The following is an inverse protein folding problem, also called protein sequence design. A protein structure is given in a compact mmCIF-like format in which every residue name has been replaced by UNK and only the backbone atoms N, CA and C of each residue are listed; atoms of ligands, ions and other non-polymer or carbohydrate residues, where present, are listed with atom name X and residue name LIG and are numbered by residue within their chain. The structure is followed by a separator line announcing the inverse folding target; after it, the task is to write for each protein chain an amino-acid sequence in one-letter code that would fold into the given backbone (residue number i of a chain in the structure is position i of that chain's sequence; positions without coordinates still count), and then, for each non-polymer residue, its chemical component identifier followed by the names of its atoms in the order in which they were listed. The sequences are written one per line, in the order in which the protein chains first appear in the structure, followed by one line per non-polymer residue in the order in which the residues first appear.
data_IF_213576997348
#
_entry.id   IF_213576997348
#
_cell.length_a   1.000
_cell.length_b   1.000
_cell.length_c   1.000
_cell.angle_alpha   90.00
_cell.angle_beta   90.00
_cell.angle_gamma   90.00
#
_symmetry.space_group_name_H-M   'P 1'
#
loop_
_entity.id
_entity.type
_entity.pdbx_description
1 polymer ?
#
# COMPACT_ATOMS: atom_id res chain seq x y z
N UNK A 1 27.12 4.70 -16.37
CA UNK A 1 26.26 4.02 -16.69
C UNK A 1 26.42 2.70 -15.95
N UNK A 2 27.29 1.74 -15.93
CA UNK A 2 27.49 0.12 -15.49
C UNK A 2 27.49 0.74 -13.68
N UNK A 3 27.66 1.26 -12.92
CA UNK A 3 27.65 1.35 -11.54
C UNK A 3 26.46 1.73 -11.10
N UNK A 4 25.41 1.86 -11.50
CA UNK A 4 24.26 2.09 -11.05
C UNK A 4 23.01 0.88 -11.47
N UNK A 5 23.56 0.36 -12.29
CA UNK A 5 22.58 -1.27 -12.88
C UNK A 5 22.88 -2.56 -11.71
N UNK A 6 23.89 -2.26 -11.22
CA UNK A 6 23.59 -3.24 -10.01
C UNK A 6 23.27 -3.23 -8.58
N UNK A 7 22.88 -2.06 -8.41
CA UNK A 7 21.89 -1.69 -6.83
C UNK A 7 20.75 -1.96 -7.61
N UNK A 8 19.83 -1.51 -9.01
CA UNK A 8 18.58 -1.74 -9.74
C UNK A 8 18.34 -3.06 -9.71
N UNK A 9 19.00 -4.22 -10.15
CA UNK A 9 18.75 -5.39 -10.20
C UNK A 9 18.88 -5.64 -9.08
N UNK A 10 19.54 -5.84 -7.89
CA UNK A 10 19.07 -6.23 -7.09
C UNK A 10 18.00 -5.46 -6.24
N UNK A 11 17.67 -4.47 -6.59
CA UNK A 11 16.22 -4.39 -6.18
C UNK A 11 15.12 -5.05 -6.62
N UNK A 12 15.45 -4.72 -8.35
CA UNK A 12 13.87 -5.79 -8.96
C UNK A 12 14.22 -7.28 -8.36
N UNK A 13 15.39 -8.22 -8.35
CA UNK A 13 15.20 -9.46 -7.73
C UNK A 13 14.53 -9.17 -6.41
N UNK A 14 14.66 -8.55 -5.44
CA UNK A 14 14.23 -8.29 -4.02
C UNK A 14 12.63 -8.27 -4.20
N UNK A 15 12.15 -7.03 -5.10
CA UNK A 15 10.81 -6.79 -5.17
C UNK A 15 10.25 -8.44 -6.11
N UNK A 16 10.81 -8.92 -6.87
CA UNK A 16 10.44 -10.36 -7.48
C UNK A 16 10.24 -11.37 -6.23
N UNK A 17 11.10 -11.00 -5.44
CA UNK A 17 11.07 -12.20 -4.19
C UNK A 17 9.84 -11.54 -2.91
N UNK A 18 9.68 -10.62 -2.92
CA UNK A 18 8.45 -9.79 -2.32
C UNK A 18 6.83 -10.25 -2.57
N UNK A 19 7.27 -9.96 -3.88
CA UNK A 19 5.80 -10.21 -4.79
C UNK A 19 5.67 -11.90 -4.95
N UNK A 20 6.52 -12.72 -4.80
CA UNK A 20 6.12 -14.12 -4.90
C UNK A 20 6.00 -14.53 -3.28
N UNK A 21 6.66 -14.08 -2.30
CA UNK A 21 6.54 -14.05 -0.81
C UNK A 21 4.69 -13.28 -0.48
N UNK A 22 4.30 -12.31 -1.29
CA UNK A 22 2.90 -12.32 -1.10
C UNK A 22 1.61 -12.48 -1.25
N UNK A 23 2.33 -13.34 -2.76
CA UNK A 23 1.26 -14.47 -3.50
C UNK A 23 1.41 -15.79 -2.80
N UNK A 24 2.27 -16.39 -2.16
CA UNK A 24 2.44 -17.51 -1.40
C UNK A 24 1.58 -16.97 -0.06
N UNK A 25 1.54 -16.28 0.92
CA UNK A 25 1.11 -15.64 1.85
C UNK A 25 -0.52 -15.92 1.44
N UNK A 26 -0.65 -15.03 0.28
CA UNK A 26 -2.20 -15.05 -0.25
C UNK A 26 -2.93 -16.68 -0.33
N UNK A 27 -1.99 -17.03 -0.96
CA UNK A 27 -2.61 -18.48 -1.39
C UNK A 27 -2.65 -19.40 0.12
N UNK A 28 -1.92 -18.46 1.47
CA UNK A 28 -2.13 -18.90 2.73
C UNK A 28 -3.12 -19.07 3.33
N UNK A 29 -3.28 -17.38 3.32
CA UNK A 29 -4.22 -16.91 3.92
C UNK A 29 -5.97 -17.59 2.95
N UNK A 30 -6.61 -17.61 2.02
CA UNK A 30 -7.37 -18.19 1.21
C UNK A 30 -7.71 -19.55 1.43
N UNK A 31 -6.16 -20.55 1.97
CA UNK A 31 -6.46 -22.12 2.18
C UNK A 31 -6.83 -22.01 3.64
N UNK A 32 -6.83 -20.65 4.62
CA UNK A 32 -7.13 -20.87 6.03
C UNK A 32 -8.85 -20.41 6.07
N UNK A 33 -9.55 -19.85 5.28
CA UNK A 33 -10.35 -19.26 4.99
C UNK A 33 -11.36 -19.93 4.29
N UNK A 34 -10.79 -21.20 3.49
CA UNK A 34 -11.89 -22.05 2.33
C UNK A 34 -11.83 -23.58 2.68
N UNK A 35 -10.47 -24.14 2.67
CA UNK A 35 -9.90 -25.02 3.18
C UNK A 35 -10.41 -25.94 1.75
N UNK A 36 -9.95 -25.23 0.79
CA UNK A 36 -10.37 -25.63 -0.60
C UNK A 36 -9.42 -25.57 -1.65
N UNK A 37 -8.36 -26.36 -2.11
CA UNK A 37 -7.64 -26.64 -2.43
C UNK A 37 -7.64 -26.15 -4.02
N UNK A 38 -8.83 -26.58 -4.60
CA UNK A 38 -9.10 -25.85 -5.94
C UNK A 38 -9.33 -24.09 -6.03
N UNK A 39 -9.62 -23.56 -4.91
CA UNK A 39 -9.86 -22.21 -4.61
C UNK A 39 -8.32 -21.36 -4.55
N UNK A 40 -7.67 -22.41 -3.89
CA UNK A 40 -5.95 -22.11 -3.78
C UNK A 40 -5.64 -21.64 -5.10
N UNK A 41 -5.51 -23.05 -5.77
CA UNK A 41 -5.09 -23.02 -6.90
C UNK A 41 -5.66 -21.78 -8.39
N UNK A 42 -6.95 -21.55 -7.89
CA UNK A 42 -7.51 -20.32 -8.88
C UNK A 42 -6.47 -19.20 -8.55
N UNK A 43 -6.45 -19.00 -7.13
CA UNK A 43 -5.97 -17.61 -6.57
C UNK A 43 -4.82 -17.36 -6.84
N UNK A 44 -4.01 -18.36 -6.72
CA UNK A 44 -2.19 -18.73 -7.78
C UNK A 44 -2.51 -18.28 -9.24
N UNK A 45 -3.19 -18.60 -9.76
CA UNK A 45 -2.96 -18.48 -10.86
C UNK A 45 -3.59 -17.12 -11.17
N UNK A 46 -4.66 -16.85 -10.71
CA UNK A 46 -4.90 -15.40 -10.86
C UNK A 46 -3.90 -14.22 -10.74
N UNK A 47 -3.36 -14.77 -9.20
CA UNK A 47 -2.14 -13.96 -9.10
C UNK A 47 -1.10 -13.82 -9.73
N UNK A 48 -0.72 -14.96 -10.67
CA UNK A 48 0.16 -15.08 -11.13
C UNK A 48 0.32 -14.11 -12.40
N UNK A 49 -1.14 -14.14 -12.75
CA UNK A 49 -1.74 -13.57 -13.86
C UNK A 49 -1.78 -12.06 -14.21
N UNK A 50 -2.50 -11.48 -12.68
CA UNK A 50 -2.45 -9.87 -12.31
C UNK A 50 -1.23 -9.71 -11.74
N UNK A 51 -0.55 -9.96 -11.31
CA UNK A 51 0.71 -9.69 -9.81
C UNK A 51 2.26 -10.21 -11.16
N UNK A 52 2.08 -11.26 -11.75
CA UNK A 52 3.61 -11.89 -12.03
C UNK A 52 3.85 -11.53 -13.61
N UNK A 53 2.63 -11.00 -14.04
CA UNK A 53 2.62 -10.47 -15.64
C UNK A 53 2.63 -9.04 -15.97
N UNK A 54 2.87 -8.75 -14.33
CA UNK A 54 2.79 -6.68 -14.31
C UNK A 54 4.17 -6.48 -14.59
N UNK A 55 3.69 -5.41 -15.31
CA UNK A 55 5.05 -4.38 -15.46
C UNK A 55 5.88 -4.06 -14.08
N UNK A 56 4.91 -3.54 -13.49
CA UNK A 56 5.17 -2.84 -11.67
C UNK A 56 5.87 -4.22 -11.56
N UNK A 57 6.60 -5.29 -11.47
CA UNK A 57 7.14 -5.93 -10.76
C UNK A 57 8.58 -6.06 -10.92
N UNK A 58 9.04 -5.09 -12.47
CA UNK A 58 10.42 -4.75 -12.59
C UNK A 58 10.43 -2.78 -12.25
N UNK A 59 9.83 -2.43 -11.66
CA UNK A 59 9.73 -1.03 -10.59
C UNK A 59 9.88 -1.34 -9.20
N UNK A 60 10.76 -0.33 -8.89
CA UNK A 60 11.83 -1.14 -7.21
C UNK A 60 10.78 -0.46 -6.58
N UNK A 61 9.74 0.43 -6.56
CA UNK A 61 8.76 0.74 -6.41
C UNK A 61 8.44 0.49 -4.78
N UNK A 62 7.69 1.31 -3.58
CA UNK A 62 7.59 1.04 -2.19
C UNK A 62 6.79 -0.02 -1.84
N UNK A 63 5.75 0.15 -2.51
CA UNK A 63 4.81 -0.78 -2.84
C UNK A 63 4.75 -1.90 -3.14
N UNK A 64 5.66 -2.69 -4.08
CA UNK A 64 5.97 -3.98 -4.33
C UNK A 64 6.66 -4.41 -3.10
N UNK A 65 7.78 -3.76 -2.43
CA UNK A 65 8.76 -3.82 -1.62
C UNK A 65 7.67 -4.06 -0.10
N UNK A 66 6.90 -3.72 -0.11
CA UNK A 66 6.06 -3.81 1.17
C UNK A 66 4.81 -4.35 0.97
N UNK A 67 4.33 -5.13 0.27
CA UNK A 67 3.38 -6.16 -0.41
C UNK A 67 2.95 -7.10 0.60
N UNK A 68 4.62 -7.74 1.11
CA UNK A 68 3.84 -9.31 1.46
C UNK A 68 3.59 -8.49 3.18
N UNK A 69 4.03 -7.22 4.04
CA UNK A 69 3.69 -7.24 5.35
C UNK A 69 2.64 -6.72 5.52
N UNK A 70 1.59 -6.26 5.00
CA UNK A 70 0.05 -6.20 5.02
C UNK A 70 -0.61 -8.03 5.31
N UNK A 71 0.22 -8.37 4.11
CA UNK A 71 -1.05 -9.54 3.68
C UNK A 71 -0.13 -10.54 4.97
N UNK A 72 0.93 -10.51 5.44
CA UNK A 72 1.77 -11.46 6.94
C UNK A 72 1.17 -10.82 7.93
N UNK A 73 0.59 -9.86 8.15
CA UNK A 73 -0.16 -8.88 9.13
C UNK A 73 -1.40 -9.77 9.30
N UNK A 74 -2.49 -10.04 7.96
CA UNK A 74 -3.48 -10.68 7.89
C UNK A 74 -3.53 -12.14 7.85
N UNK A 75 -2.43 -12.80 7.83
CA UNK A 75 -1.91 -14.34 8.04
C UNK A 75 -1.86 -14.49 9.45
N UNK A 76 -1.05 -13.79 9.77
CA UNK A 76 -0.84 -14.20 11.80
C UNK A 76 -2.49 -13.99 12.26
N UNK A 77 -2.66 -12.81 11.52
CA UNK A 77 -4.18 -12.71 12.43
C UNK A 77 -4.91 -13.90 12.25
N UNK A 78 -5.53 -14.56 11.06
CA UNK A 78 -6.24 -15.86 11.07
C UNK A 78 -5.26 -16.75 11.94
N UNK A 79 -3.80 -17.12 11.46
CA UNK A 79 -3.05 -18.17 12.44
C UNK A 79 -3.99 -18.32 13.58
N UNK A 80 -3.54 -16.77 14.45
CA UNK A 80 -4.10 -16.55 15.87
C UNK A 80 -5.46 -17.33 16.26
N UNK A 81 -6.49 -17.19 15.35
CA UNK A 81 -7.89 -17.93 15.26
C UNK A 81 -7.98 -19.34 15.58
N UNK A 82 -7.07 -19.70 14.79
CA UNK A 82 -6.67 -21.01 15.08
C UNK A 82 -6.18 -22.11 15.98
N UNK A 83 -4.98 -21.40 16.34
CA UNK A 83 -4.03 -21.81 17.60
C UNK A 83 -4.12 -21.01 19.34
N UNK A 84 -4.37 -21.90 19.78
CA UNK A 84 -4.97 -21.04 21.30
C UNK A 84 -3.57 -21.47 22.14
N UNK A 85 -2.17 -21.68 21.95
CA UNK A 85 -0.82 -22.74 22.38
C UNK A 85 -0.10 -21.29 23.48
N UNK A 86 -0.35 -20.16 22.38
CA UNK A 86 0.77 -19.11 22.90
C UNK A 86 0.14 -17.58 23.54
N UNK A 87 0.99 -17.23 24.60
CA UNK A 87 0.29 -15.86 25.03
C UNK A 87 -0.26 -15.01 24.46
N UNK A 88 -1.20 -14.09 24.89
CA UNK A 88 -2.06 -13.11 24.11
C UNK A 88 -0.53 -12.33 23.71
N UNK A 89 0.02 -11.78 24.58
CA UNK A 89 0.45 -10.57 24.41
C UNK A 89 2.08 -10.90 22.88
N UNK A 90 2.15 -11.97 23.37
CA UNK A 90 3.16 -12.44 21.71
C UNK A 90 2.51 -12.65 20.48
N UNK A 91 1.39 -13.27 20.31
CA UNK A 91 0.58 -13.16 19.72
C UNK A 91 -0.16 -11.85 18.77
N UNK A 92 -0.22 -10.98 19.51
CA UNK A 92 -0.77 -9.67 19.25
C UNK A 92 0.47 -8.96 18.57
N UNK A 93 1.99 -9.32 19.40
CA UNK A 93 3.04 -8.20 18.85
C UNK A 93 3.19 -9.34 17.71
N UNK A 94 3.11 -10.20 17.26
CA UNK A 94 3.98 -10.92 16.23
C UNK A 94 3.13 -10.42 14.56
N UNK A 95 1.37 -9.92 14.79
CA UNK A 95 0.22 -9.06 14.12
C UNK A 95 0.97 -7.85 14.16
N UNK A 96 1.13 -7.07 14.94
CA UNK A 96 1.59 -5.65 14.52
C UNK A 96 2.62 -5.37 14.26
N UNK A 97 3.54 -6.39 14.56
CA UNK A 97 5.21 -6.32 13.87
C UNK A 97 5.39 -5.74 12.61
N UNK A 98 4.71 -6.92 11.42
CA UNK A 98 4.92 -6.53 10.37
C UNK A 98 4.06 -5.48 9.52
N UNK A 99 3.36 -4.64 9.96
CA UNK A 99 2.34 -3.96 9.48
C UNK A 99 2.88 -2.46 10.19
N UNK A 100 3.96 -2.20 11.40
CA UNK A 100 4.37 -1.39 11.85
C UNK A 100 6.05 -1.33 11.35
N UNK A 101 6.51 -2.27 10.79
CA UNK A 101 8.03 -2.33 10.06
C UNK A 101 7.13 -1.73 8.66
N UNK A 102 6.15 -2.30 8.57
CA UNK A 102 5.25 -1.87 6.45
C UNK A 102 5.81 -0.60 6.82
N UNK A 103 5.28 0.37 7.78
CA UNK A 103 5.25 1.59 8.03
C UNK A 103 5.87 2.61 7.30
N UNK A 104 7.20 2.13 7.81
CA UNK A 104 8.74 2.97 7.76
C UNK A 104 8.80 2.28 6.16
N UNK A 105 8.75 1.46 5.51
CA UNK A 105 8.73 1.59 4.11
C UNK A 105 7.75 2.54 3.19
N UNK A 106 6.63 1.86 3.67
CA UNK A 106 5.20 2.69 2.99
C UNK A 106 4.02 3.09 4.31
N UNK A 107 3.57 4.41 4.53
CA UNK A 107 2.50 4.41 5.74
C UNK A 107 1.19 4.12 5.07
N UNK A 108 0.77 3.93 4.18
CA UNK A 108 -0.49 2.88 3.80
C UNK A 108 -0.01 1.11 4.63
N UNK A 109 0.92 0.58 4.61
CA UNK A 109 0.98 -0.56 5.14
C UNK A 109 -0.27 -0.42 6.74
N UNK A 110 -0.36 0.91 7.02
CA UNK A 110 -0.91 1.06 8.65
C UNK A 110 -2.71 0.30 8.21
N UNK A 111 -3.55 0.53 6.64
CA UNK A 111 -4.36 0.67 6.39
C UNK A 111 -4.96 -0.96 7.16
N UNK A 112 -4.21 -1.90 6.97
CA UNK A 112 -4.63 -3.22 7.09
C UNK A 112 -5.10 -2.88 8.53
N UNK A 113 -4.25 -2.21 9.62
CA UNK A 113 -4.68 -2.31 10.95
C UNK A 113 -6.28 -1.84 11.41
N UNK A 114 -6.59 -0.89 10.49
CA UNK A 114 -8.22 0.04 10.51
C UNK A 114 -8.99 -1.39 10.02
N UNK A 115 -9.05 -2.37 8.82
CA UNK A 115 -9.39 -3.74 8.64
C UNK A 115 -9.14 -4.80 9.94
N UNK A 116 -7.93 -5.06 10.61
CA UNK A 116 -7.70 -5.52 11.45
C UNK A 116 -9.27 -5.14 12.78
N UNK A 117 -9.32 -3.66 13.01
CA UNK A 117 -9.74 -3.17 14.35
C UNK A 117 -11.28 -3.20 13.57
N UNK A 118 -12.02 -3.29 12.36
CA UNK A 118 -12.96 -3.74 12.17
C UNK A 118 -13.40 -5.47 12.13
N UNK A 119 -12.72 -6.27 11.78
CA UNK A 119 -12.43 -7.11 11.93
C UNK A 119 -12.68 -7.56 13.66
N UNK A 120 -12.23 -7.28 14.83
CA UNK A 120 -11.90 -7.40 16.06
C UNK A 120 -13.05 -6.85 16.70
N UNK A 121 -13.73 -5.79 16.43
CA UNK A 121 -15.13 -4.91 16.65
C UNK A 121 -16.24 -6.19 15.83
N UNK A 122 -16.46 -6.67 15.06
CA UNK A 122 -17.82 -7.36 14.57
C UNK A 122 -17.16 -8.83 15.29
N UNK A 123 -16.02 -9.34 15.58
CA UNK A 123 -15.48 -10.75 16.49
C UNK A 123 -16.59 -10.18 18.48
N UNK A 124 -16.48 -8.93 18.61
CA UNK A 124 -16.77 -8.94 20.05
C UNK A 124 -18.41 -8.78 19.92
N UNK A 125 -18.62 -7.91 19.17
CA UNK A 125 -20.51 -7.70 18.58
C UNK A 125 -20.75 -9.26 18.62
N UNK A 126 -20.20 -10.42 17.77
CA UNK A 126 -20.83 -11.79 17.86
C UNK A 126 -20.49 -12.46 18.71
N UNK A 127 -20.22 -11.84 20.14
CA UNK A 127 -19.96 -12.96 21.30
C UNK A 127 -18.36 -13.78 21.30
N UNK A 128 -18.07 -14.12 20.26
CA UNK A 128 -16.71 -14.89 19.79
C UNK A 128 -16.00 -15.16 20.44
N UNK A 129 -15.25 -13.71 21.77
CA UNK A 129 -14.07 -13.32 22.74
C UNK A 129 -14.98 -13.34 24.34
N UNK A 130 -14.56 -14.90 24.98
CA UNK A 130 -14.53 -14.24 25.99
C UNK A 130 -13.58 -13.13 26.86
N UNK A 131 -13.71 -12.43 28.07
CA UNK A 131 -12.89 -11.60 27.98
C UNK A 131 -12.33 -10.79 27.04
N UNK A 132 -13.12 -10.34 26.10
CA UNK A 132 -12.76 -9.09 25.27
C UNK A 132 -11.96 -7.45 25.65
N UNK A 133 -12.68 -7.55 26.56
CA UNK A 133 -12.03 -6.12 27.34
C UNK A 133 -10.35 -6.28 27.52
N UNK A 134 -10.00 -7.17 28.07
CA UNK A 134 -8.82 -7.95 28.49
C UNK A 134 -8.00 -7.85 27.00
N UNK A 135 -8.48 -8.77 26.45
CA UNK A 135 -7.77 -8.75 24.96
C UNK A 135 -7.68 -7.60 23.74
N UNK A 136 -8.85 -6.81 24.13
CA UNK A 136 -8.62 -4.99 23.32
C UNK A 136 -7.70 -4.74 23.97
N UNK A 137 -7.47 -4.45 25.55
CA UNK A 137 -6.30 -3.90 26.35
C UNK A 137 -4.91 -4.36 25.99
N UNK A 138 -4.30 -5.65 25.80
CA UNK A 138 -3.41 -6.60 25.65
C UNK A 138 -2.63 -6.09 24.08
N UNK A 139 -3.57 -6.23 23.23
CA UNK A 139 -3.82 -5.63 21.61
C UNK A 139 -3.28 -4.35 21.24
N UNK A 140 -4.30 -3.16 22.61
CA UNK A 140 -3.71 -1.93 22.48
C UNK A 140 -2.69 -1.78 22.84
N UNK A 141 -2.02 -2.03 24.13
CA UNK A 141 -0.68 -1.79 24.96
C UNK A 141 0.58 -2.70 23.97
N UNK A 142 0.44 -3.85 23.05
CA UNK A 142 1.40 -4.55 22.84
C UNK A 142 1.46 -3.77 20.98
N UNK A 143 0.65 -3.17 20.64
CA UNK A 143 0.27 -2.10 19.13
C UNK A 143 1.31 -0.99 19.48
N UNK A 144 0.81 -0.30 20.99
CA UNK A 144 1.57 1.02 21.86
C UNK A 144 2.86 0.87 21.90
N UNK A 145 3.36 0.20 22.03
CA UNK A 145 5.00 -0.32 22.60
C UNK A 145 5.39 -0.35 21.31
N UNK A 146 5.29 -1.29 20.53
CA UNK A 146 5.62 -1.50 19.30
C UNK A 146 5.35 -0.52 18.51
N UNK A 147 4.52 0.25 18.41
CA UNK A 147 4.73 1.56 17.22
C UNK A 147 6.13 2.67 18.33
N UNK A 148 6.04 2.76 19.71
CA UNK A 148 6.70 3.30 19.98
C UNK A 148 8.34 3.75 19.72
N UNK A 149 8.58 1.74 20.02
CA UNK A 149 9.44 1.36 19.68
C UNK A 149 10.03 1.59 18.39
N UNK A 150 9.09 1.08 17.32
CA UNK A 150 9.33 1.49 16.14
C UNK A 150 9.88 3.07 15.56
N UNK A 151 9.04 3.84 16.38
CA UNK A 151 9.70 5.49 16.36
C UNK A 151 10.82 6.08 16.72
N UNK A 152 11.11 5.23 17.85
CA UNK A 152 12.58 5.33 18.62
C UNK A 152 13.76 4.55 17.47
N UNK A 153 13.55 3.42 17.09
CA UNK A 153 14.30 3.01 16.17
C UNK A 153 14.79 3.59 14.98
N UNK A 154 13.16 4.43 14.31
CA UNK A 154 13.30 5.32 13.08
C UNK A 154 14.52 7.09 13.51
N UNK A 155 14.07 7.00 14.78
CA UNK A 155 14.48 8.19 14.96
C UNK A 155 16.51 7.71 14.96
N UNK A 156 16.49 7.27 15.78
CA UNK A 156 18.05 6.30 16.06
C UNK A 156 18.72 6.08 14.59
N UNK A 157 18.47 5.35 13.97
CA UNK A 157 18.46 5.60 12.25
C UNK A 157 19.19 6.32 11.56
N UNK A 158 18.04 7.53 11.45
CA UNK A 158 18.18 9.15 10.84
C UNK A 158 19.62 9.73 11.86
N UNK A 159 19.15 9.58 13.07
CA UNK A 159 20.68 10.30 13.91
C UNK A 159 21.73 9.13 13.49
N UNK A 160 21.68 7.99 13.63
CA UNK A 160 23.03 7.25 13.33
C UNK A 160 23.91 7.49 11.71
N UNK A 161 22.76 7.94 10.81
CA UNK A 161 23.01 8.05 9.17
C UNK A 161 23.17 9.50 9.19
N UNK A 162 23.17 10.26 9.86
CA UNK A 162 23.20 11.68 9.56
C UNK A 162 22.61 12.05 8.59
N UNK A 163 20.96 11.21 8.34
CA UNK A 163 20.58 12.21 7.83
C UNK A 163 19.06 12.76 8.16
N UNK A 164 19.29 14.15 7.87
CA UNK A 164 18.29 15.48 8.23
C UNK A 164 17.66 15.17 7.12
N UNK A 165 16.19 15.50 7.61
CA UNK A 165 14.78 15.13 7.02
C UNK A 165 14.97 16.46 6.82
N UNK A 166 14.85 17.02 4.91
CA UNK A 166 15.01 18.16 4.45
C UNK A 166 13.25 18.40 4.58
N UNK A 167 12.98 19.50 5.22
CA UNK A 167 11.25 19.60 5.57
C UNK A 167 10.70 20.66 4.30
N UNK A 168 11.40 21.31 3.61
CA UNK A 168 11.02 21.97 2.73
C UNK A 168 10.50 20.63 1.46
N UNK A 169 11.05 20.03 1.33
CA UNK A 169 10.83 19.18 0.20
C UNK A 169 9.83 17.66 0.36
N UNK A 170 9.54 17.77 2.28
CA UNK A 170 8.61 16.89 2.81
C UNK A 170 6.77 17.18 2.60
N UNK A 171 6.00 16.56 1.57
CA UNK A 171 4.79 16.26 1.72
C UNK A 171 4.12 15.68 2.73
N UNK A 172 3.14 16.60 3.32
CA UNK A 172 2.25 16.57 4.69
C UNK A 172 1.01 15.34 4.14
N UNK A 173 0.33 14.76 4.88
CA UNK A 173 -1.16 13.66 4.68
C UNK A 173 -1.55 15.23 4.10
N UNK A 174 -1.96 16.19 4.26
CA UNK A 174 -2.90 17.44 3.49
C UNK A 174 -2.51 17.50 2.04
N UNK A 175 -1.24 17.26 1.74
CA UNK A 175 -0.70 17.60 0.28
C UNK A 175 -1.68 16.47 -0.60
N UNK A 176 -1.33 15.27 0.25
CA UNK A 176 -2.20 14.04 -0.47
C UNK A 176 -3.99 13.80 -0.65
N UNK A 177 -4.22 14.18 0.28
CA UNK A 177 -5.39 14.40 0.86
C UNK A 177 -6.28 15.19 -0.02
N UNK A 178 -5.56 16.91 -0.08
CA UNK A 178 -5.69 17.44 -1.02
C UNK A 178 -5.96 17.15 -2.60
N UNK A 179 -4.56 16.50 -2.89
CA UNK A 179 -4.62 15.81 -4.37
C UNK A 179 -5.65 15.27 -4.53
N UNK A 180 -6.24 13.91 -3.90
CA UNK A 180 -7.09 13.24 -3.89
C UNK A 180 -7.96 13.82 -3.66
N UNK A 181 -8.99 14.90 -3.70
CA UNK A 181 -10.15 15.46 -4.10
C UNK A 181 -10.22 16.50 -4.98
N UNK A 182 -9.15 16.48 -6.00
CA UNK A 182 -9.06 17.08 -7.53
C UNK A 182 -10.13 16.29 -8.32
N UNK A 183 -11.02 16.68 -8.57
CA UNK A 183 -12.05 16.51 -9.89
C UNK A 183 -11.77 16.36 -10.91
N UNK A 184 -10.87 17.40 -11.69
CA UNK A 184 -9.86 17.23 -12.86
C UNK A 184 -9.46 15.86 -13.14
N UNK A 185 -8.68 15.11 -12.21
CA UNK A 185 -7.86 14.33 -12.13
C UNK A 185 -8.41 13.04 -11.64
N UNK A 186 -10.18 13.26 -11.12
CA UNK A 186 -10.38 12.11 -10.60
C UNK A 186 -9.58 11.42 -9.13
N UNK A 187 -9.02 12.62 -8.42
CA UNK A 187 -8.21 11.99 -7.13
C UNK A 187 -6.82 11.58 -7.52
N UNK A 188 -6.58 11.35 -9.02
CA UNK A 188 -5.08 10.76 -9.41
C UNK A 188 -3.94 11.98 -9.39
N UNK A 189 -2.66 11.68 -9.94
CA UNK A 189 -1.56 12.61 -9.73
C UNK A 189 -2.27 13.97 -10.53
N UNK A 190 -1.72 15.01 -9.61
CA UNK A 190 -2.33 16.77 -10.54
C UNK A 190 -0.48 17.37 -10.31
N UNK A 191 -0.20 17.65 -11.41
CA UNK A 191 0.93 18.15 -11.49
C UNK A 191 0.63 20.12 -10.91
N UNK A 192 -0.52 20.58 -11.01
CA UNK A 192 -0.81 21.56 -10.51
C UNK A 192 -0.89 21.48 -8.81
N UNK A 193 -1.43 20.90 -8.27
CA UNK A 193 -1.50 20.27 -7.04
C UNK A 193 0.04 20.35 -6.10
N UNK A 194 0.84 19.44 -7.31
CA UNK A 194 2.19 19.24 -6.85
C UNK A 194 3.16 20.51 -6.60
N UNK A 195 2.95 21.21 -7.90
CA UNK A 195 3.75 22.41 -8.04
C UNK A 195 3.42 23.65 -7.33
N UNK A 196 2.08 23.54 -6.61
CA UNK A 196 1.46 24.25 -5.58
C UNK A 196 1.94 24.12 -4.19
N UNK A 197 2.02 22.73 -3.83
CA UNK A 197 2.60 22.17 -2.58
C UNK A 197 4.65 22.39 -2.97
N UNK A 198 5.06 22.00 -3.53
CA UNK A 198 6.65 22.43 -3.73
C UNK A 198 6.88 23.78 -3.99
N UNK A 199 6.08 24.70 -4.53
CA UNK A 199 6.33 25.84 -4.48
C UNK A 199 6.63 26.61 -3.29
N UNK A 200 5.93 26.14 -2.25
CA UNK A 200 6.17 26.38 -0.61
C UNK A 200 7.24 26.09 -0.20
N UNK A 201 8.10 26.57 0.08
CA UNK A 201 9.25 25.51 0.91
C UNK A 201 8.96 25.78 2.78
N UNK A 202 8.24 26.71 3.00
CA UNK A 202 8.53 26.64 4.60
C UNK A 202 7.05 25.43 4.87
N UNK A 203 7.65 24.17 5.62
CA UNK A 203 6.39 23.16 5.67
C UNK A 203 5.35 23.50 6.53
N UNK A 204 5.53 24.07 7.36
CA UNK A 204 3.99 24.45 8.27
C UNK A 204 2.84 25.45 7.17
N UNK A 205 3.60 26.39 6.59
CA UNK A 205 2.44 27.01 5.68
C UNK A 205 2.39 26.40 4.44
N UNK A 206 2.90 25.30 3.90
CA UNK A 206 2.20 24.39 2.98
C UNK A 206 1.64 23.18 2.97
N UNK A 207 1.84 22.84 4.70
CA UNK A 207 0.66 22.02 5.41
C UNK A 207 -0.95 23.03 5.17
N UNK A 208 -0.71 24.47 5.70
CA UNK A 208 -1.97 25.14 5.89
C UNK A 208 -2.72 25.70 4.66
N UNK A 209 -1.47 25.75 3.57
CA UNK A 209 -2.59 25.87 2.38
C UNK A 209 -3.15 24.81 1.47
N UNK A 210 -1.98 23.64 1.59
CA UNK A 210 -2.71 22.53 1.44
C UNK A 210 -4.28 22.11 1.87
N UNK A 211 -4.59 22.06 3.43
CA UNK A 211 -6.06 22.18 3.95
C UNK A 211 -6.48 22.94 3.52
N UNK A 212 -6.07 24.44 3.70
CA UNK A 212 -7.48 25.44 3.41
C UNK A 212 -7.80 24.92 1.59
N UNK A 213 -7.21 24.34 0.84
CA UNK A 213 -7.41 24.15 -0.45
C UNK A 213 -8.53 22.81 -0.41
N UNK A 214 -7.90 21.82 0.82
CA UNK A 214 -8.78 20.23 0.74
C UNK A 214 -10.10 21.12 1.58
N UNK A 215 -10.71 21.82 2.52
CA UNK A 215 -11.48 22.43 2.98
C UNK A 215 -12.57 23.13 1.80
N UNK A 216 -11.91 24.21 1.00
CA UNK A 216 -12.33 24.39 -0.09
C UNK A 216 -13.18 23.72 -1.08
N UNK A 217 -12.57 22.07 -1.88
CA UNK A 217 -13.16 21.31 -2.14
C UNK A 217 -13.85 20.68 -1.88
N UNK A 218 -13.95 20.20 -0.77
CA UNK A 218 -14.73 19.24 -0.05
C UNK A 218 -16.34 20.31 0.37
N UNK A 219 -16.09 21.95 0.67
CA UNK A 219 -17.04 23.06 0.49
C UNK A 219 -17.70 22.86 -0.70
N UNK A 220 -17.23 23.06 -2.00
CA UNK A 220 -17.67 23.43 -3.19
C UNK A 220 -18.38 21.64 -4.41
N UNK A 221 -17.83 21.03 -3.47
CA UNK A 221 -18.49 19.10 -3.91
C UNK A 221 -19.36 19.26 -3.06
N UNK A 222 -19.83 19.61 -1.61
CA UNK A 222 -20.46 19.28 -0.91
C UNK A 222 -20.74 17.58 -0.86
N UNK A 223 -22.17 17.30 -0.02
CA UNK A 223 -21.81 15.67 0.88
C UNK A 223 -22.33 14.76 -0.94
N UNK A 224 -22.98 15.22 -1.28
CA UNK A 224 -23.49 14.22 -2.84
C UNK A 224 -22.14 14.39 -3.91
N UNK A 225 -21.78 15.67 -4.06
CA UNK A 225 -20.26 15.58 -4.72
C UNK A 225 -19.58 14.97 -4.57
N UNK A 226 -19.02 14.84 -3.18
CA UNK A 226 -17.99 14.16 -2.84
C UNK A 226 -18.48 12.27 -2.70
N UNK A 227 -19.73 12.43 -2.28
CA UNK A 227 -19.77 10.69 -2.89
C UNK A 227 -19.86 10.56 -4.00
N UNK A 228 -20.24 11.14 -4.97
CA UNK A 228 -19.72 11.04 -6.25
C UNK A 228 -18.52 10.76 -6.75
N UNK A 229 -17.86 11.95 -5.87
CA UNK A 229 -16.22 11.72 -6.56
C UNK A 229 -15.61 10.10 -6.03
N UNK A 230 -15.53 10.02 -4.89
CA UNK A 230 -15.37 8.32 -4.24
C UNK A 230 -16.20 7.26 -5.28
N UNK A 231 -17.15 7.43 -5.73
CA UNK A 231 -17.66 6.34 -6.73
C UNK A 231 -16.50 6.45 -7.78
N UNK A 232 -16.59 7.12 -8.23
CA UNK A 232 -15.64 7.72 -9.93
C UNK A 232 -14.12 7.48 -9.61
N UNK A 233 -13.80 7.43 -8.38
CA UNK A 233 -12.35 7.42 -8.24
C UNK A 233 -12.46 5.77 -7.80
N UNK A 234 -13.52 5.07 -7.08
CA UNK A 234 -13.45 3.66 -6.98
C UNK A 234 -13.32 3.07 -8.54
N UNK A 235 -13.86 3.39 -9.56
CA UNK A 235 -14.44 3.18 -10.49
C UNK A 235 -13.48 3.05 -11.59
N UNK A 236 -12.30 4.47 -11.23
CA UNK A 236 -10.91 4.51 -11.75
C UNK A 236 -9.87 3.54 -11.48
N UNK A 237 -9.76 3.55 -10.28
CA UNK A 237 -9.07 2.45 -9.63
C UNK A 237 -8.93 1.20 -9.78
N UNK A 238 -9.90 0.45 -10.10
CA UNK A 238 -10.29 -0.71 -10.72
C UNK A 238 -10.95 -1.20 -11.90
N UNK A 239 -10.96 -0.12 -13.01
CA UNK A 239 -11.87 -0.26 -14.10
C UNK A 239 -11.15 -1.12 -15.00
N UNK A 240 -9.66 -1.26 -15.10
CA UNK A 240 -9.20 -1.05 -16.40
C UNK A 240 -7.70 -2.75 -15.97
N UNK A 241 -8.11 -3.07 -14.60
CA UNK A 241 -7.21 -3.79 -13.62
C UNK A 241 -5.55 -3.59 -14.07
N UNK A 242 -5.22 -2.67 -14.74
CA UNK A 242 -3.71 -2.62 -15.12
C UNK A 242 -3.18 -1.54 -14.07
N UNK A 243 -3.64 -1.36 -12.78
CA UNK A 243 -3.01 -0.36 -11.33
C UNK A 243 -2.39 0.63 -12.27
N UNK A 244 -3.07 1.51 -13.22
CA UNK A 244 -2.27 2.87 -13.78
C UNK A 244 -1.04 2.49 -14.58
N UNK A 245 -0.79 1.62 -14.66
CA UNK A 245 0.30 0.80 -15.47
C UNK A 245 0.46 1.58 -17.29
N UNK A 246 -0.82 1.65 -17.47
CA UNK A 246 -1.12 2.18 -18.97
C UNK A 246 -0.88 3.53 -19.03
N UNK A 247 -1.33 4.66 -18.33
CA UNK A 247 -0.53 5.90 -17.98
C UNK A 247 0.76 6.03 -17.50
N UNK A 248 1.75 5.49 -16.21
CA UNK A 248 2.57 5.75 -15.91
C UNK A 248 3.53 4.55 -16.92
N UNK A 249 3.60 4.04 -17.12
CA UNK A 249 4.43 3.49 -17.56
C UNK A 249 4.43 3.70 -19.60
N UNK A 250 3.91 4.74 -19.46
CA UNK A 250 4.05 5.17 -21.13
C UNK A 250 5.41 6.08 -21.43
N UNK A 251 6.03 6.21 -19.94
CA UNK A 251 7.44 7.17 -20.14
C UNK A 251 8.18 6.27 -20.79
N UNK A 252 8.44 4.87 -20.41
CA UNK A 252 9.05 4.21 -20.70
C UNK A 252 9.50 3.90 -22.32
N UNK A 253 8.14 4.15 -23.28
CA UNK A 253 7.99 3.85 -24.27
C UNK A 253 9.27 4.60 -24.95
N UNK A 254 9.82 6.03 -24.87
CA UNK A 254 10.98 6.61 -25.27
C UNK A 254 12.10 5.69 -24.66
N UNK A 255 12.29 4.43 -24.08
CA UNK A 255 13.10 4.51 -23.22
C UNK A 255 13.61 2.57 -23.96
N UNK A 256 12.69 2.07 -24.64
CA UNK A 256 12.86 0.65 -24.95
C UNK A 256 12.43 0.45 -26.22
N UNK A 257 13.73 0.21 -27.16
CA UNK A 257 13.41 0.15 -28.79
C UNK A 257 12.66 -1.12 -28.87
N UNK A 258 12.11 -0.44 -30.10
CA UNK A 258 10.83 -1.35 -30.56
C UNK A 258 10.72 -2.65 -30.50
N UNK A 259 10.71 -3.32 -30.03
CA UNK A 259 10.78 -4.97 -30.71
C UNK A 259 9.76 -5.65 -31.37
N UNK A 260 9.77 -6.58 -32.25
CA UNK A 260 9.02 -6.46 -33.40
C UNK A 260 8.69 -8.36 -33.38
N UNK A 261 9.07 -8.75 -32.16
CA UNK A 261 8.51 -10.01 -32.03
C UNK A 261 7.07 -10.09 -31.29
N UNK A 262 6.50 -11.02 -32.01
CA UNK A 262 4.83 -11.03 -32.09
C UNK A 262 3.92 -10.63 -30.12
N UNK A 263 5.29 -11.79 -29.36
CA UNK A 263 4.80 -11.42 -27.51
C UNK A 263 5.27 -10.26 -26.80
N UNK A 264 6.37 -9.00 -27.80
CA UNK A 264 5.98 -8.00 -27.55
C UNK A 264 5.32 -7.37 -28.14
N UNK A 265 5.01 -7.55 -28.89
CA UNK A 265 3.27 -6.68 -29.48
C UNK A 265 2.49 -7.22 -28.67
N UNK A 266 2.15 -7.96 -28.44
CA UNK A 266 0.76 -8.63 -27.43
C UNK A 266 0.80 -8.26 -25.97
N UNK A 267 2.46 -8.34 -25.63
CA UNK A 267 2.43 -7.80 -24.00
C UNK A 267 1.76 -5.90 -24.07
N UNK A 268 2.92 -5.27 -24.99
CA UNK A 268 2.50 -3.46 -25.46
C UNK A 268 0.89 -3.51 -25.65
N UNK A 269 0.17 -4.33 -26.18
CA UNK A 269 -1.20 -3.90 -26.73
C UNK A 269 -1.85 -4.06 -25.72
N UNK A 270 -1.31 -5.51 -24.64
CA UNK A 270 -2.52 -5.76 -23.35
C UNK A 270 -2.21 -4.35 -22.24
N UNK A 271 -0.79 -4.07 -22.22
CA UNK A 271 -0.54 -3.17 -20.91
C UNK A 271 -0.58 -1.77 -21.40
N UNK A 272 -0.84 -0.87 -22.51
CA UNK A 272 -0.60 -0.13 -23.26
C UNK A 272 -1.97 0.18 -24.34
N UNK A 273 -2.54 -0.54 -23.63
CA UNK A 273 -4.41 -0.51 -24.69
C UNK A 273 -4.31 0.34 -26.11
N UNK A 274 -2.74 0.50 -26.73
CA UNK A 274 -2.51 0.88 -28.17
C UNK A 274 -3.03 0.66 -29.07
N UNK A 275 -4.67 -0.66 -28.91
CA UNK A 275 -5.38 -1.10 -30.16
C UNK A 275 -6.89 -0.39 -29.55
N UNK A 276 -7.00 -0.08 -28.80
CA UNK A 276 -8.62 0.13 -28.32
C UNK A 276 -9.39 1.87 -28.56
#
# INVERSE_FOLDING_TARGET
HLQNFKPRLLLILFGILCSNIALYLTCRCVLLLTDSRAVVSGTFLLGLLLFGLSPWIFVPYSDILSLPLPILTFYLYLQMKRKDTMPLWIKTSLIWLPAIFGRLLKPTNLIILIALAILFALDLVRGQFQHGLKKAIVMLCTFAALFALSALASKGMTSYLAIAPDKSVEKSFAHYAMMGLNEKTIGNYSQTDDELSTSIYDYDAKKDANLTLLKKRLQDMGFSGYLYHVLRKTVCNFSNGTFGWGKEGADFDEYIPQRSDGISRLLENFYYMKNT
#
